data_IF_207804162762
#
_entry.id   IF_207804162762
#
_cell.length_a   1.000
_cell.length_b   1.000
_cell.length_c   1.000
_cell.angle_alpha   90.00
_cell.angle_beta   90.00
_cell.angle_gamma   90.00
#
_symmetry.space_group_name_H-M   'P 1'
#
loop_
_entity.id
_entity.type
_entity.pdbx_description
1 polymer ?
#
# COMPACT_ATOMS: atom_id res chain seq x y z
N UNK A 1 -3.49 -43.23 12.26
CA UNK A 1 -4.01 -41.95 12.18
C UNK A 1 -3.05 -40.77 12.72
N UNK A 2 -1.95 -40.95 13.19
CA UNK A 2 -1.54 -39.52 13.52
C UNK A 2 -1.15 -38.81 12.23
N UNK A 3 -0.82 -39.16 11.21
CA UNK A 3 -0.39 -38.63 9.54
C UNK A 3 -1.35 -37.83 9.35
N UNK A 4 -2.65 -37.73 9.41
CA UNK A 4 -3.67 -37.08 9.24
C UNK A 4 -4.05 -35.96 9.26
N UNK A 5 -3.41 -35.66 11.08
CA UNK A 5 -3.36 -34.38 12.04
C UNK A 5 -1.95 -33.54 11.70
N UNK A 6 -1.29 -34.02 10.94
CA UNK A 6 -0.10 -33.78 10.93
C UNK A 6 -0.06 -32.83 9.09
N UNK A 7 -0.79 -33.00 8.31
CA UNK A 7 -1.21 -32.73 6.76
C UNK A 7 -1.89 -31.04 7.30
N UNK A 8 -2.71 -31.26 8.07
CA UNK A 8 -3.05 -29.41 8.51
C UNK A 8 -2.79 -28.50 9.26
N UNK A 9 -1.59 -29.18 10.28
CA UNK A 9 -0.53 -28.32 10.78
C UNK A 9 0.14 -27.69 10.15
N UNK A 10 0.83 -28.57 8.89
CA UNK A 10 1.78 -27.91 8.09
C UNK A 10 0.99 -27.10 6.96
N UNK A 11 0.08 -27.02 6.36
CA UNK A 11 -0.67 -25.71 5.94
C UNK A 11 -1.00 -24.84 6.66
N UNK A 12 -1.54 -24.59 8.17
CA UNK A 12 -1.21 -23.24 8.63
C UNK A 12 0.00 -23.13 8.88
N UNK A 13 1.14 -23.72 9.08
CA UNK A 13 2.84 -23.22 9.05
C UNK A 13 2.69 -22.27 7.83
N UNK A 14 2.27 -23.08 6.21
CA UNK A 14 2.77 -22.86 5.67
C UNK A 14 1.91 -21.31 5.08
N UNK A 15 0.93 -21.43 5.68
CA UNK A 15 -0.22 -19.77 5.43
C UNK A 15 0.52 -18.98 6.39
N UNK A 16 0.73 -18.96 7.46
CA UNK A 16 1.61 -18.26 8.37
C UNK A 16 2.69 -17.81 7.88
N UNK A 17 3.72 -18.44 7.08
CA UNK A 17 4.69 -18.11 6.57
C UNK A 17 4.35 -17.31 5.14
N UNK A 18 3.48 -17.97 4.30
CA UNK A 18 3.13 -16.86 3.39
C UNK A 18 2.74 -15.86 3.35
N UNK A 19 1.67 -15.32 4.40
CA UNK A 19 0.61 -13.78 5.27
C UNK A 19 2.52 -12.70 5.70
N UNK A 20 3.16 -13.69 6.49
CA UNK A 20 4.41 -13.31 6.63
C UNK A 20 5.30 -12.54 5.89
N UNK A 21 5.43 -13.37 4.89
CA UNK A 21 6.21 -12.64 3.55
C UNK A 21 5.52 -11.52 2.66
N UNK A 22 4.18 -12.08 2.08
CA UNK A 22 3.41 -10.76 1.93
C UNK A 22 3.48 -9.46 2.50
N UNK A 23 3.42 -9.85 3.96
CA UNK A 23 3.47 -8.54 4.58
C UNK A 23 4.79 -7.75 4.65
N UNK A 24 6.21 -8.35 4.76
CA UNK A 24 7.19 -8.35 4.68
C UNK A 24 7.42 -7.13 3.34
N UNK A 25 6.80 -7.81 1.95
CA UNK A 25 6.84 -7.59 0.72
C UNK A 25 5.71 -6.45 0.45
N UNK A 26 5.12 -6.10 1.37
CA UNK A 26 4.01 -4.39 1.11
C UNK A 26 4.57 -3.78 2.42
N UNK A 27 5.43 -4.12 3.41
CA UNK A 27 6.77 -2.92 4.10
C UNK A 27 7.80 -2.66 2.79
N UNK A 28 8.30 -3.50 2.11
CA UNK A 28 8.98 -2.78 1.40
C UNK A 28 8.31 -2.25 0.13
N UNK A 29 7.39 -2.55 -0.41
CA UNK A 29 6.61 -1.64 -1.03
C UNK A 29 6.53 -0.21 -0.85
N UNK A 30 5.68 0.28 0.56
CA UNK A 30 5.25 0.91 0.69
C UNK A 30 6.23 2.03 1.07
N UNK A 31 7.31 1.48 1.38
CA UNK A 31 9.08 2.23 1.79
C UNK A 31 9.53 2.48 0.96
N UNK A 32 9.40 2.30 -0.71
CA UNK A 32 9.74 2.42 -1.82
C UNK A 32 10.75 1.44 -1.77
N UNK A 33 11.31 0.31 -1.23
CA UNK A 33 11.91 -0.87 -1.52
C UNK A 33 12.34 -1.96 -2.09
N UNK A 34 11.72 -1.29 -3.68
CA UNK A 34 11.42 -2.33 -4.77
C UNK A 34 12.11 -3.66 -4.92
N UNK A 35 13.37 -2.99 -4.59
CA UNK A 35 14.56 -4.72 -4.93
C UNK A 35 14.66 -5.47 -3.38
N UNK A 36 14.07 -5.09 -2.25
CA UNK A 36 13.59 -5.94 -1.22
C UNK A 36 12.17 -6.53 -1.22
N UNK A 37 11.58 -5.40 -2.23
CA UNK A 37 9.51 -6.24 -2.01
C UNK A 37 9.94 -7.63 -3.17
N UNK A 38 11.05 -7.32 -4.21
CA UNK A 38 11.20 -8.24 -5.00
C UNK A 38 11.71 -9.88 -4.62
N UNK A 39 13.06 -9.25 -3.57
CA UNK A 39 13.21 -10.49 -2.83
C UNK A 39 12.93 -10.97 -1.75
N UNK A 40 11.70 -10.51 -1.00
CA UNK A 40 10.80 -11.18 -0.56
C UNK A 40 9.79 -11.98 -1.56
N UNK A 41 9.35 -11.63 -2.73
CA UNK A 41 8.73 -12.19 -3.70
C UNK A 41 9.39 -13.36 -4.11
N UNK A 42 10.83 -13.35 -4.57
CA UNK A 42 11.72 -14.42 -4.74
C UNK A 42 11.30 -15.52 -3.60
N UNK A 43 11.46 -15.37 -2.64
CA UNK A 43 11.03 -16.07 -1.06
C UNK A 43 9.78 -16.51 -1.14
N UNK A 44 8.76 -16.17 -1.48
CA UNK A 44 7.47 -16.42 -1.79
C UNK A 44 7.47 -17.25 -2.56
N UNK A 45 7.70 -17.35 -3.36
CA UNK A 45 8.03 -18.23 -4.77
C UNK A 45 8.53 -19.76 -4.22
N UNK A 46 9.79 -19.52 -3.95
CA UNK A 46 10.53 -21.19 -3.46
C UNK A 46 9.87 -21.56 -2.09
N UNK A 47 9.03 -20.74 -1.45
CA UNK A 47 8.15 -21.64 -0.06
C UNK A 47 6.76 -21.55 -0.56
N UNK A 48 6.15 -20.97 -1.79
CA UNK A 48 4.92 -21.49 -2.14
C UNK A 48 4.83 -20.83 -3.99
N UNK A 49 5.14 -22.00 -4.81
CA UNK A 49 5.05 -21.72 -6.14
C UNK A 49 3.64 -21.21 -6.76
N UNK A 50 2.70 -21.78 -6.16
CA UNK A 50 1.54 -21.46 -6.21
C UNK A 50 0.55 -20.73 -5.61
N UNK A 51 1.13 -19.35 -5.13
CA UNK A 51 0.86 -18.40 -4.34
C UNK A 51 -0.02 -17.72 -5.46
N UNK A 52 -1.61 -17.10 -4.88
CA UNK A 52 -2.10 -16.31 -6.08
C UNK A 52 -1.51 -15.32 -6.56
N UNK A 53 -0.55 -14.50 -6.18
CA UNK A 53 0.75 -13.34 -6.51
C UNK A 53 1.42 -13.89 -7.79
N UNK A 54 0.99 -14.99 -8.35
CA UNK A 54 2.22 -15.53 -9.24
C UNK A 54 1.59 -15.83 -10.52
N UNK A 55 -0.14 -15.97 -10.56
CA UNK A 55 -1.21 -15.84 -11.45
C UNK A 55 -0.99 -14.23 -11.94
N UNK A 56 -0.38 -13.49 -11.24
CA UNK A 56 -0.40 -12.11 -12.44
C UNK A 56 0.87 -11.48 -12.94
N UNK A 57 1.87 -12.98 -12.60
CA UNK A 57 3.24 -12.09 -12.58
C UNK A 57 3.91 -12.74 -14.04
N UNK A 58 4.60 -12.73 -15.07
CA UNK A 58 5.14 -13.40 -15.73
C UNK A 58 6.09 -14.08 -15.50
N UNK A 59 6.41 -15.00 -15.64
CA UNK A 59 8.12 -16.00 -15.62
C UNK A 59 9.15 -14.59 -15.91
N UNK A 60 10.21 -14.38 -15.25
CA UNK A 60 10.66 -14.99 -14.24
C UNK A 60 9.91 -14.05 -12.48
N UNK A 61 8.70 -13.86 -12.73
CA UNK A 61 7.88 -13.09 -12.09
C UNK A 61 8.08 -11.94 -11.70
N UNK A 62 8.42 -11.21 -12.74
CA UNK A 62 9.21 -9.84 -12.43
C UNK A 62 8.29 -8.52 -13.38
N UNK A 63 7.47 -8.96 -14.26
CA UNK A 63 6.50 -8.49 -15.32
C UNK A 63 4.96 -8.62 -14.72
N UNK A 64 3.97 -7.85 -14.58
CA UNK A 64 2.46 -8.30 -15.11
C UNK A 64 2.22 -8.89 -16.42
N UNK A 65 1.55 -10.20 -16.01
CA UNK A 65 0.90 -10.62 -17.24
C UNK A 65 0.40 -9.80 -18.60
N UNK A 66 0.63 -9.61 -19.46
CA UNK A 66 -0.04 -9.00 -20.61
C UNK A 66 -1.67 -9.34 -20.52
N UNK A 67 -2.47 -10.10 -20.30
CA UNK A 67 -3.76 -10.82 -20.02
C UNK A 67 -4.32 -10.58 -18.67
N UNK A 68 -4.37 -9.67 -18.11
CA UNK A 68 -4.79 -9.69 -16.86
C UNK A 68 -6.16 -9.35 -16.63
N UNK A 69 -7.10 -9.89 -16.16
CA UNK A 69 -8.80 -10.38 -15.97
C UNK A 69 -8.91 -8.60 -15.75
N UNK A 70 -9.92 -8.14 -16.22
CA UNK A 70 -10.36 -6.87 -16.38
C UNK A 70 -11.66 -7.09 -14.98
N UNK A 71 -12.20 -8.52 -14.57
CA UNK A 71 -12.72 -8.60 -13.40
C UNK A 71 -12.04 -8.42 -12.08
N UNK A 72 -12.71 -7.62 -11.13
CA UNK A 72 -11.97 -7.64 -9.80
C UNK A 72 -11.93 -9.57 -9.14
N UNK A 73 -10.84 -9.12 -8.59
CA UNK A 73 -10.63 -11.04 -8.28
C UNK A 73 -11.89 -11.68 -6.62
N UNK A 74 -11.86 -13.00 -7.24
CA UNK A 74 -13.15 -13.55 -6.44
C UNK A 74 -12.82 -14.31 -5.10
N UNK A 75 -11.76 -14.00 -4.46
CA UNK A 75 -11.00 -14.14 -2.75
C UNK A 75 -10.24 -13.28 -2.64
N UNK A 76 -9.70 -13.06 -1.42
CA UNK A 76 -9.11 -12.19 -0.69
C UNK A 76 -7.77 -12.36 -0.99
N UNK A 77 -7.18 -13.70 -0.82
CA UNK A 77 -5.90 -14.22 -1.03
C UNK A 77 -5.78 -13.80 -2.79
N UNK A 78 -6.53 -14.12 -3.92
CA UNK A 78 -6.25 -13.45 -4.84
C UNK A 78 -6.12 -11.90 -5.03
N UNK A 79 -7.04 -11.49 -4.29
CA UNK A 79 -7.30 -9.87 -4.46
C UNK A 79 -5.57 -9.61 -4.02
N UNK A 80 -5.12 -10.07 -2.73
CA UNK A 80 -4.12 -9.72 -1.72
C UNK A 80 -2.87 -9.63 -2.76
N UNK A 81 -2.95 -11.05 -3.65
CA UNK A 81 -1.90 -11.01 -4.62
C UNK A 81 -1.85 -10.49 -5.84
N UNK A 82 -2.92 -10.27 -6.07
CA UNK A 82 -3.31 -8.77 -7.24
C UNK A 82 -2.83 -7.47 -6.79
N UNK A 83 -3.07 -7.08 -5.38
CA UNK A 83 -2.22 -5.69 -5.03
C UNK A 83 -1.26 -5.52 -5.13
N UNK A 84 -0.33 -6.86 -4.27
CA UNK A 84 0.87 -6.84 -4.51
C UNK A 84 1.68 -6.94 -6.16
N UNK A 85 1.15 -7.80 -6.97
CA UNK A 85 1.75 -8.28 -8.01
C UNK A 85 1.45 -6.46 -8.63
N UNK A 86 0.68 -5.86 -8.69
CA UNK A 86 0.42 -4.74 -8.98
C UNK A 86 1.52 -3.42 -8.52
N UNK A 87 1.53 -3.43 -7.57
CA UNK A 87 2.54 -2.60 -7.03
C UNK A 87 4.08 -3.07 -6.88
N UNK A 88 4.07 -4.37 -7.32
CA UNK A 88 5.58 -4.30 -7.55
C UNK A 88 6.33 -4.29 -8.83
N UNK A 89 5.20 -4.42 -10.17
CA UNK A 89 5.07 -3.93 -11.30
C UNK A 89 5.09 -2.41 -11.61
N UNK A 90 4.42 -1.51 -10.94
CA UNK A 90 3.78 -0.07 -11.37
C UNK A 90 4.79 0.67 -12.09
N UNK A 91 5.83 0.96 -10.97
CA UNK A 91 6.68 1.72 -11.98
C UNK A 91 7.28 1.52 -13.47
N UNK A 92 7.21 0.50 -13.64
CA UNK A 92 7.67 -0.01 -14.86
C UNK A 92 6.42 -0.06 -16.14
N UNK A 93 5.34 -0.08 -15.51
CA UNK A 93 4.31 -0.59 -16.53
C UNK A 93 3.80 0.83 -17.28
N UNK A 94 3.86 0.52 -18.54
CA UNK A 94 3.17 2.16 -19.47
C UNK A 94 1.66 2.49 -18.42
N UNK A 95 2.07 3.68 -18.68
CA UNK A 95 0.81 4.81 -18.30
C UNK A 95 -0.44 3.92 -18.40
N UNK A 96 -0.50 4.16 -19.96
CA UNK A 96 -2.31 3.50 -20.51
C UNK A 96 -2.79 2.18 -19.57
N UNK A 97 -1.24 1.54 -19.40
CA UNK A 97 -1.87 0.39 -18.68
C UNK A 97 -2.30 0.47 -17.19
N UNK A 98 -1.66 1.37 -16.39
CA UNK A 98 -1.73 1.68 -15.22
C UNK A 98 -2.63 2.26 -14.92
N UNK A 99 -4.17 3.31 -16.05
CA UNK A 99 -4.90 3.47 -15.97
C UNK A 99 -6.09 2.30 -15.88
N UNK A 100 -5.62 1.63 -17.18
CA UNK A 100 -6.83 0.16 -17.46
C UNK A 100 -6.56 -0.87 -16.36
N UNK A 101 -5.60 -0.94 -15.36
CA UNK A 101 -5.54 -1.84 -13.97
C UNK A 101 -6.36 -1.18 -12.90
N UNK A 102 -6.02 0.00 -12.55
CA UNK A 102 -6.54 0.90 -12.04
C UNK A 102 -7.94 1.31 -12.33
N UNK A 103 -8.67 1.16 -13.41
CA UNK A 103 -9.84 1.19 -13.66
C UNK A 103 -11.15 0.36 -12.93
N UNK A 104 -10.01 -1.29 -13.80
CA UNK A 104 -10.67 -2.08 -12.92
C UNK A 104 -10.73 -2.67 -11.12
N UNK A 105 -9.57 -2.27 -10.24
CA UNK A 105 -9.66 -2.28 -9.26
C UNK A 105 -10.78 -1.40 -8.53
N UNK A 106 -10.95 0.27 -9.19
CA UNK A 106 -11.70 1.07 -9.01
C UNK A 106 -13.43 0.86 -8.84
N UNK A 107 -13.51 -0.77 -9.06
CA UNK A 107 -15.15 -1.04 -8.87
C UNK A 107 -14.87 -1.54 -7.41
N UNK A 108 -13.94 -1.54 -6.94
CA UNK A 108 -14.00 -1.93 -5.36
C UNK A 108 -13.85 -0.85 -4.50
N UNK A 109 -14.78 -0.61 -3.12
CA UNK A 109 -14.44 0.18 -2.06
C UNK A 109 -13.14 0.27 -1.50
N UNK A 110 -12.56 1.31 -1.23
CA UNK A 110 -11.12 1.40 -0.86
C UNK A 110 -10.77 0.77 0.56
N UNK A 111 -11.97 0.13 1.41
CA UNK A 111 -11.79 -0.39 2.45
C UNK A 111 -11.50 -2.22 2.49
N UNK A 112 -11.71 -2.46 1.09
CA UNK A 112 -11.91 -3.87 0.57
C UNK A 112 -10.58 -4.23 0.21
N UNK A 113 -9.54 -3.27 0.05
CA UNK A 113 -8.02 -3.26 -0.08
C UNK A 113 -7.43 -3.96 0.68
N UNK A 114 -6.61 -4.63 0.85
CA UNK A 114 -5.98 -5.86 1.68
C UNK A 114 -4.26 -4.78 1.68
N UNK A 115 -3.97 -4.51 1.10
CA UNK A 115 -2.40 -3.83 1.47
C UNK A 115 -2.73 -2.50 1.14
N UNK A 116 -1.24 -2.00 2.01
CA UNK A 116 -1.09 -0.94 2.53
C UNK A 116 -0.72 0.08 0.73
N UNK A 117 0.02 -0.52 -0.08
CA UNK A 117 0.42 -0.37 -1.13
C UNK A 117 -0.26 -0.06 -2.05
N UNK A 118 -1.69 -1.49 -2.35
CA UNK A 118 -2.52 -1.10 -3.10
C UNK A 118 -2.98 -0.26 -3.19
N UNK A 119 -3.53 0.05 -1.87
CA UNK A 119 -4.29 1.38 -1.76
C UNK A 119 -4.09 2.69 -1.91
N UNK A 120 -2.52 2.97 -1.29
CA UNK A 120 -1.91 3.67 -2.08
C UNK A 120 -1.85 4.34 -2.99
N UNK A 121 -1.67 3.40 -4.41
CA UNK A 121 -1.97 3.23 -5.44
C UNK A 121 -3.33 3.76 -6.04
N UNK A 122 -4.44 3.01 -5.63
CA UNK A 122 -5.55 3.45 -6.21
C UNK A 122 -5.49 4.68 -5.52
N UNK A 123 -5.58 5.46 -4.45
CA UNK A 123 -5.72 6.75 -4.19
C UNK A 123 -4.77 7.58 -5.08
N UNK A 124 -3.37 7.48 -5.33
CA UNK A 124 -2.63 8.48 -5.88
C UNK A 124 -3.23 8.28 -7.25
N UNK A 125 -3.85 7.35 -8.13
CA UNK A 125 -4.44 7.59 -10.01
C UNK A 125 -5.83 8.24 -9.21
N UNK A 126 -6.80 8.31 -8.60
CA UNK A 126 -8.13 8.88 -8.29
C UNK A 126 -7.72 10.58 -7.95
N UNK A 127 -6.63 10.69 -7.38
CA UNK A 127 -6.44 11.77 -6.72
C UNK A 127 -6.83 12.42 -5.78
N UNK A 128 -7.42 10.99 -4.91
CA UNK A 128 -8.45 10.89 -3.73
C UNK A 128 -7.50 11.13 -2.08
N UNK A 129 -7.49 11.98 -1.61
CA UNK A 129 -7.14 12.73 -0.27
C UNK A 129 -7.55 11.67 0.60
N UNK A 130 -8.53 11.22 0.84
CA UNK A 130 -9.59 10.74 1.91
C UNK A 130 -8.95 9.04 1.60
N UNK A 131 -8.45 8.60 0.37
CA UNK A 131 -8.22 7.18 0.89
C UNK A 131 -6.41 7.21 1.06
N UNK A 132 -5.65 8.15 0.81
CA UNK A 132 -4.43 8.37 1.57
C UNK A 132 -4.39 8.26 3.02
N UNK A 133 -5.76 9.19 3.15
CA UNK A 133 -5.95 9.00 4.63
C UNK A 133 -6.03 7.64 5.23
N UNK A 134 -6.87 6.89 4.57
CA UNK A 134 -7.43 5.66 4.94
C UNK A 134 -6.01 5.09 5.32
N UNK A 135 -5.46 5.18 4.09
CA UNK A 135 -3.86 4.50 3.98
C UNK A 135 -3.28 4.21 4.78
N UNK A 136 -2.82 5.63 5.82
CA UNK A 136 -2.03 6.41 6.41
C UNK A 136 -2.51 5.41 8.18
N UNK A 137 -3.98 5.65 8.37
CA UNK A 137 -4.61 5.03 9.44
C UNK A 137 -4.05 3.41 10.01
N UNK A 138 -4.25 3.01 8.36
CA UNK A 138 -3.66 1.36 8.40
C UNK A 138 -2.58 1.26 8.64
N UNK A 139 -2.02 1.97 8.25
CA UNK A 139 0.22 1.94 8.40
C UNK A 139 0.00 2.33 9.77
N UNK A 140 -0.63 3.12 10.33
CA UNK A 140 -0.57 3.53 11.69
C UNK A 140 -0.74 2.48 12.51
N UNK A 141 -1.81 1.64 12.11
CA UNK A 141 -2.27 0.10 13.26
C UNK A 141 -1.42 -1.00 13.03
N UNK A 142 -0.58 -1.01 11.92
CA UNK A 142 0.38 -2.04 11.61
C UNK A 142 2.29 -1.92 11.41
N UNK A 143 2.12 -0.79 12.13
CA UNK A 143 3.71 -0.45 12.03
C UNK A 143 4.32 -0.54 13.22
N UNK A 144 5.71 -0.93 13.19
CA UNK A 144 6.35 -1.17 14.12
C UNK A 144 7.26 0.25 14.72
N UNK A 145 7.38 0.34 15.97
CA UNK A 145 7.80 1.08 16.30
C UNK A 145 8.75 2.17 16.01
N UNK A 146 9.78 1.32 15.30
CA UNK A 146 11.16 1.98 14.55
C UNK A 146 10.46 1.86 12.98
N UNK A 147 9.37 1.47 12.63
CA UNK A 147 9.21 1.75 11.00
C UNK A 147 9.62 3.11 10.59
N UNK A 148 10.43 3.01 9.41
CA UNK A 148 10.01 5.05 8.78
C UNK A 148 8.94 5.07 8.60
N UNK A 149 8.50 6.23 7.80
CA UNK A 149 7.33 6.95 7.37
C UNK A 149 7.79 6.43 6.18
N UNK A 150 6.07 6.01 5.56
CA UNK A 150 5.82 5.39 4.07
C UNK A 150 6.22 6.50 3.01
N UNK A 151 6.61 5.80 1.96
CA UNK A 151 7.11 6.90 0.88
C UNK A 151 5.79 7.71 0.33
N UNK A 152 4.76 7.15 0.60
CA UNK A 152 3.56 7.80 0.07
C UNK A 152 2.80 8.73 1.50
N UNK A 153 3.60 8.85 2.48
CA UNK A 153 3.55 9.72 3.59
C UNK A 153 3.46 11.53 2.89
N UNK A 154 4.44 11.61 1.95
CA UNK A 154 4.66 12.72 1.77
C UNK A 154 3.70 13.35 0.71
N UNK A 155 3.05 12.60 -0.19
CA UNK A 155 1.69 12.67 -1.25
C UNK A 155 0.90 13.41 -0.14
N UNK A 156 0.54 12.39 1.09
CA UNK A 156 -0.55 12.19 2.18
C UNK A 156 -0.31 13.68 1.93
N UNK A 157 1.01 14.37 2.97
CA UNK A 157 1.32 15.42 3.33
C UNK A 157 0.73 16.88 2.32
N UNK A 158 1.08 16.97 1.01
CA UNK A 158 1.01 17.71 0.23
C UNK A 158 -0.59 17.28 -0.26
N UNK A 159 -1.33 16.49 -0.33
CA UNK A 159 -3.09 16.15 -0.16
C UNK A 159 -3.69 16.76 0.74
N UNK A 160 -2.97 17.80 1.59
CA UNK A 160 -3.64 18.35 2.88
C UNK A 160 -3.39 19.79 2.81
N UNK A 161 -2.10 20.27 1.76
CA UNK A 161 -1.89 21.66 1.31
C UNK A 161 -3.38 21.85 0.83
N UNK A 162 -3.46 23.43 1.14
CA UNK A 162 -4.82 23.92 0.11
C UNK A 162 -4.41 24.09 -1.40
N UNK A 163 -5.37 24.14 -2.08
CA UNK A 163 -4.61 23.98 -3.27
C UNK A 163 -4.77 25.45 -3.56
N UNK A 164 -3.52 25.85 -4.92
CA UNK A 164 -2.96 27.05 -5.36
C UNK A 164 -4.58 28.13 -5.58
N UNK A 165 -5.72 27.21 -6.06
CA UNK A 165 -6.83 28.19 -6.51
C UNK A 165 -7.75 28.89 -5.82
N UNK A 166 -7.16 28.02 -4.13
CA UNK A 166 -8.27 28.91 -2.80
C UNK A 166 -7.39 29.75 -2.27
N UNK A 167 -5.72 29.46 -2.83
CA UNK A 167 -4.83 30.32 -2.00
C UNK A 167 -4.83 31.94 -2.69
N UNK A 168 -5.22 31.75 -3.81
CA UNK A 168 -5.02 33.34 -4.39
C UNK A 168 -6.06 34.62 -4.07
N UNK A 169 -7.15 33.96 -3.52
CA UNK A 169 -7.85 35.05 -2.33
C UNK A 169 -6.73 35.62 -1.63
N UNK A 170 -6.32 36.98 -1.69
CA UNK A 170 -6.17 38.06 -0.89
C UNK A 170 -5.45 37.56 0.33
N UNK A 171 -4.38 36.49 0.15
CA UNK A 171 -3.39 36.53 1.67
C UNK A 171 -2.33 37.81 2.16
N UNK A 172 -2.65 39.22 1.84
CA UNK A 172 -1.60 40.19 1.76
C UNK A 172 -2.50 40.67 2.87
N UNK A 173 -3.34 40.74 4.04
CA UNK A 173 -3.75 41.41 5.06
C UNK A 173 -4.29 40.66 6.58
N UNK A 174 -4.53 39.36 6.22
CA UNK A 174 -5.47 38.71 7.06
C UNK A 174 -4.72 36.99 7.19
N UNK A 175 -4.41 36.41 7.94
CA UNK A 175 -4.79 35.15 8.73
C UNK A 175 -4.77 34.26 7.12
N UNK A 176 -4.53 33.05 6.49
CA UNK A 176 -5.22 32.92 5.47
C UNK A 176 -5.93 31.41 6.44
N UNK A 177 -7.14 31.59 5.77
CA UNK A 177 -8.41 31.06 6.40
C UNK A 177 -7.79 29.38 5.76
N UNK A 178 -7.11 28.84 4.80
CA UNK A 178 -6.88 28.08 4.50
C UNK A 178 -5.49 27.29 5.33
N UNK A 179 -4.45 27.80 5.59
CA UNK A 179 -3.09 27.58 6.44
C UNK A 179 -3.22 27.69 7.87
N UNK A 180 -4.27 28.18 8.42
CA UNK A 180 -4.42 27.66 10.12
C UNK A 180 -5.03 26.27 10.40
N UNK A 181 -5.64 25.52 9.02
CA UNK A 181 -6.75 24.36 8.75
C UNK A 181 -5.55 23.71 8.47
N UNK A 182 -4.59 23.77 8.03
CA UNK A 182 -3.64 22.98 7.41
C UNK A 182 -2.15 23.13 8.51
N UNK A 183 -2.23 23.85 9.19
CA UNK A 183 -1.23 23.72 10.33
C UNK A 183 -2.13 22.69 11.40
N UNK A 184 -3.21 23.01 11.80
CA UNK A 184 -4.10 22.23 12.72
C UNK A 184 -3.71 20.88 12.36
N UNK A 185 -4.55 20.51 10.74
CA UNK A 185 -4.60 19.35 10.05
C UNK A 185 -3.44 18.23 10.77
N UNK A 186 -1.91 19.04 10.30
CA UNK A 186 -0.48 18.91 9.70
C UNK A 186 -0.02 18.48 11.55
N UNK A 187 -0.59 19.27 12.62
CA UNK A 187 -0.63 18.89 13.75
C UNK A 187 -1.08 17.65 14.61
N UNK A 188 -2.05 17.53 14.10
CA UNK A 188 -3.06 15.90 14.57
C UNK A 188 -2.26 15.10 13.91
N UNK A 189 -1.89 14.97 12.63
CA UNK A 189 -1.13 13.98 11.78
C UNK A 189 0.24 14.01 13.05
N UNK A 190 1.02 14.38 13.02
CA UNK A 190 2.24 14.81 13.70
C UNK A 190 2.24 14.31 15.23
N UNK A 191 0.93 14.57 16.13
CA UNK A 191 0.78 14.06 17.37
C UNK A 191 1.33 12.41 17.58
N UNK A 192 0.05 11.43 17.01
CA UNK A 192 0.90 10.23 16.95
C UNK A 192 1.84 9.80 16.70
N UNK A 193 2.43 10.41 15.38
CA UNK A 193 3.54 10.07 15.55
C UNK A 193 4.76 10.65 16.63
N UNK A 194 4.68 11.88 16.86
CA UNK A 194 5.73 11.97 18.09
C UNK A 194 5.25 11.55 19.54
N UNK A 195 4.22 11.26 19.65
CA UNK A 195 4.01 9.84 21.21
C UNK A 195 4.32 8.62 20.65
N UNK A 196 4.66 7.94 19.78
CA UNK A 196 5.14 6.94 19.25
C UNK A 196 6.96 7.01 19.42
N UNK A 197 7.50 7.45 18.73
CA UNK A 197 8.49 8.04 18.52
C UNK A 197 9.21 9.29 19.69
N UNK A 198 9.10 9.54 21.26
CA UNK A 198 9.48 10.19 22.11
C UNK A 198 10.90 10.50 21.61
N UNK A 199 11.69 11.31 21.25
CA UNK A 199 12.86 11.66 20.60
C UNK A 199 13.29 12.05 22.34
N UNK A 200 14.49 11.12 22.74
CA UNK A 200 14.91 11.28 24.02
C UNK A 200 15.53 12.61 23.58
N UNK A 201 15.08 13.49 24.52
CA UNK A 201 15.23 15.10 24.61
C UNK A 201 17.00 15.30 25.08
N UNK A 202 17.36 15.50 24.51
CA UNK A 202 18.77 15.97 24.86
C UNK A 202 18.91 16.52 26.36
#
# INVERSE_FOLDING_TARGET
>A
QQQNLLAPLRQRELQRRCAQISNEMDIALRQGQTPAAWAAGARLQALNPQHPLFLFLDWPGKTLHAQLPLLPPSSPELQEGCELAFALCWEQLPAAQQKRLLSALAALPPESFLTISGLTLLARHHNRPEWLALAFQRWQAQTSPNEPLPRFFRDYVLSLLPRPQQTAASCRQYTCPGFTDFFTAFNVLLSPINTRNPRKRP
#
